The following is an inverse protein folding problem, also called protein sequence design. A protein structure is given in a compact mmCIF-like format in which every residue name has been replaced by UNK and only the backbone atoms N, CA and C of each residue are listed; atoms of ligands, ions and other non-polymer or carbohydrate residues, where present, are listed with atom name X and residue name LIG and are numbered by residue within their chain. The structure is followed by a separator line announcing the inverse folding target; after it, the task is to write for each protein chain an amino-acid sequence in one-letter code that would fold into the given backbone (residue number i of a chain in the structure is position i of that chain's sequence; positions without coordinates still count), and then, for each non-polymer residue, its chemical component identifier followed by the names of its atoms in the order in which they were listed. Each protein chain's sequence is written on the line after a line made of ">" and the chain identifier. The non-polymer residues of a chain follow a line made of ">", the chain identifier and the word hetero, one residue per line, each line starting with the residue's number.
data_IF_263597836551
#
_entry.id   IF_263597836551
#
_cell.length_a   1.000
_cell.length_b   1.000
_cell.length_c   1.000
_cell.angle_alpha   90.00
_cell.angle_beta   90.00
_cell.angle_gamma   90.00
#
_symmetry.space_group_name_H-M   'P 1'
#
loop_
_entity.id
_entity.type
_entity.pdbx_description
1 polymer ?
#
# COMPACT_ATOMS: atom_id res chain seq x y z
N UNK A 1 -27.75 -3.54 8.32
CA UNK A 1 -28.38 -2.73 8.24
C UNK A 1 -28.16 -1.33 9.90
N UNK A 2 -27.06 -2.22 10.48
CA UNK A 2 -26.91 -1.40 12.59
C UNK A 2 -25.09 -1.00 11.76
N UNK A 3 -24.58 -0.66 11.02
CA UNK A 3 -23.60 0.14 11.10
C UNK A 3 -23.36 1.51 9.93
N UNK A 4 -24.34 1.97 10.18
CA UNK A 4 -24.23 3.53 9.17
C UNK A 4 -22.84 4.27 9.55
N UNK A 5 -22.08 3.82 8.38
CA UNK A 5 -20.46 4.39 8.79
C UNK A 5 -20.80 5.93 8.87
N UNK A 6 -20.94 6.53 10.19
CA UNK A 6 -20.63 7.37 10.43
C UNK A 6 -19.40 8.36 9.50
N UNK A 7 -20.00 9.31 8.74
CA UNK A 7 -18.70 9.83 8.02
C UNK A 7 -17.86 10.56 9.21
N UNK A 8 -18.62 11.04 10.11
CA UNK A 8 -17.36 11.79 11.34
C UNK A 8 -16.13 11.28 11.77
N UNK A 9 -16.43 9.70 11.56
CA UNK A 9 -15.02 8.62 11.77
C UNK A 9 -14.48 8.61 10.75
N UNK A 10 -14.40 8.99 9.33
CA UNK A 10 -13.25 8.67 8.40
C UNK A 10 -12.87 10.11 8.39
N UNK A 11 -13.66 11.25 8.67
CA UNK A 11 -13.41 12.80 8.56
C UNK A 11 -12.36 13.09 9.28
N UNK A 12 -12.39 12.58 10.63
CA UNK A 12 -11.10 12.58 11.19
C UNK A 12 -10.18 12.47 11.66
N UNK A 13 -9.98 11.45 10.30
CA UNK A 13 -8.83 10.69 10.27
C UNK A 13 -8.16 11.05 8.83
N UNK A 14 -8.47 12.09 8.33
CA UNK A 14 -8.01 12.19 7.18
C UNK A 14 -7.19 13.49 6.51
N UNK A 15 -8.21 14.48 7.91
CA UNK A 15 -6.75 15.75 7.24
C UNK A 15 -5.28 15.53 8.21
N UNK A 16 -4.37 15.81 7.38
CA UNK A 16 -2.93 16.35 8.02
C UNK A 16 -3.36 17.46 8.66
N UNK A 17 -3.92 17.31 10.14
CA UNK A 17 -3.49 18.46 11.27
C UNK A 17 -2.50 19.27 10.66
N UNK A 18 -2.86 20.20 11.16
CA UNK A 18 -1.92 22.09 10.73
C UNK A 18 -0.08 21.66 12.10
N UNK A 19 0.62 22.38 12.15
CA UNK A 19 1.44 22.08 13.48
C UNK A 19 0.71 22.75 14.41
N UNK A 20 0.22 23.41 14.85
CA UNK A 20 -0.48 23.92 15.75
C UNK A 20 -1.85 22.90 16.07
N UNK A 21 -3.17 22.31 15.10
CA UNK A 21 -3.61 21.75 15.52
C UNK A 21 -3.11 19.94 15.82
N UNK A 22 -1.75 20.09 15.76
CA UNK A 22 -0.97 18.55 15.80
C UNK A 22 -0.60 18.88 17.53
N UNK A 23 -0.61 19.98 17.79
CA UNK A 23 0.25 20.41 19.08
C UNK A 23 -0.97 20.00 20.10
N UNK A 24 -2.74 20.74 19.41
CA UNK A 24 -3.58 20.80 20.16
C UNK A 24 -4.33 19.31 20.15
N UNK A 25 -4.11 18.34 19.86
CA UNK A 25 -4.45 17.24 19.69
C UNK A 25 -4.30 16.36 21.11
N UNK A 26 -5.40 16.84 22.12
CA UNK A 26 -5.14 16.09 23.17
C UNK A 26 -6.60 14.95 23.46
N UNK A 27 -6.29 14.15 24.38
CA UNK A 27 -7.46 13.53 24.98
C UNK A 27 -8.69 13.03 24.33
N UNK A 28 -9.14 14.98 24.50
CA UNK A 28 -10.72 15.38 24.24
C UNK A 28 -10.62 15.47 22.89
N UNK A 29 -9.88 15.49 21.79
CA UNK A 29 -10.19 16.06 20.67
C UNK A 29 -10.87 14.66 19.66
N UNK A 30 -11.91 15.02 18.99
CA UNK A 30 -12.67 14.20 18.31
C UNK A 30 -11.96 13.04 17.27
N UNK A 31 -10.96 13.58 17.32
CA UNK A 31 -9.84 12.72 16.23
C UNK A 31 -8.92 11.74 17.16
N UNK A 32 -8.38 12.17 18.17
CA UNK A 32 -8.50 11.06 18.97
C UNK A 32 -9.51 10.21 19.77
N UNK A 33 -10.26 10.80 20.25
CA UNK A 33 -11.67 9.41 20.61
C UNK A 33 -11.86 8.38 19.85
N UNK A 34 -11.51 9.03 18.41
CA UNK A 34 -12.01 7.99 16.89
C UNK A 34 -10.82 7.73 17.02
N UNK A 35 -9.65 7.83 16.81
CA UNK A 35 -8.59 6.77 16.50
C UNK A 35 -8.50 5.68 17.97
N UNK A 36 -8.75 6.18 19.03
CA UNK A 36 -8.93 5.14 20.53
C UNK A 36 -10.07 4.30 20.11
N UNK A 37 -11.10 4.75 19.74
CA UNK A 37 -12.56 3.91 19.07
C UNK A 37 -11.99 2.59 18.77
N UNK A 38 -11.42 2.96 17.05
CA UNK A 38 -10.73 2.25 16.60
C UNK A 38 -9.62 0.95 16.76
N UNK A 39 -8.71 1.70 17.57
CA UNK A 39 -7.39 0.72 18.55
C UNK A 39 -7.98 -0.07 19.87
N UNK A 40 -9.45 0.15 19.88
CA UNK A 40 -9.99 -0.73 20.80
C UNK A 40 -10.74 -1.93 20.05
N UNK A 41 -11.03 -1.99 19.18
CA UNK A 41 -11.20 -3.09 18.58
C UNK A 41 -10.20 -3.93 17.97
N UNK A 42 -8.89 -3.58 17.65
CA UNK A 42 -7.84 -3.98 17.47
C UNK A 42 -7.38 -5.00 18.85
N UNK A 43 -7.62 -4.05 19.66
CA UNK A 43 -7.06 -4.38 20.93
C UNK A 43 -7.79 -5.76 22.01
N UNK A 44 -9.41 -5.20 21.66
CA UNK A 44 -9.70 -6.02 22.09
C UNK A 44 -10.00 -7.37 21.02
N UNK A 45 -9.46 -7.22 20.24
CA UNK A 45 -10.00 -8.81 19.49
C UNK A 45 -8.44 -9.52 20.07
N UNK A 46 -7.36 -9.06 19.84
CA UNK A 46 -6.37 -9.59 20.63
C UNK A 46 -6.06 -9.91 22.04
N UNK A 47 -6.80 -9.66 22.96
CA UNK A 47 -7.20 -10.20 24.46
C UNK A 47 -8.14 -11.02 24.04
N UNK A 48 -9.37 -11.17 23.26
CA UNK A 48 -10.38 -12.33 23.34
C UNK A 48 -9.35 -13.52 22.88
N UNK A 49 -8.38 -13.68 21.71
CA UNK A 49 -7.73 -14.61 21.47
C UNK A 49 -6.98 -15.38 22.50
N UNK A 50 -6.03 -14.45 23.56
CA UNK A 50 -5.51 -14.63 24.60
C UNK A 50 -6.18 -15.28 25.48
N UNK A 51 -7.48 -14.40 25.88
CA UNK A 51 -8.48 -15.50 26.73
C UNK A 51 -8.82 -16.80 26.67
N UNK A 52 -8.81 -16.81 25.43
CA UNK A 52 -9.75 -18.22 24.46
C UNK A 52 -8.54 -19.28 24.78
N UNK A 53 -7.44 -18.79 24.63
CA UNK A 53 -5.87 -19.55 24.84
C UNK A 53 -5.99 -19.75 26.12
N UNK A 54 -6.07 -18.92 27.01
CA UNK A 54 -5.36 -19.20 28.54
C UNK A 54 -7.16 -20.16 29.68
N UNK A 55 -8.08 -19.79 28.61
CA UNK A 55 -9.57 -20.60 29.96
C UNK A 55 -9.43 -22.03 28.27
N UNK A 56 -9.16 -21.84 27.40
CA UNK A 56 -9.03 -23.51 26.51
C UNK A 56 -8.35 -24.66 27.46
N UNK A 57 -6.81 -24.12 28.00
CA UNK A 57 -5.93 -24.60 29.00
C UNK A 57 -6.25 -24.91 30.08
N UNK A 58 -7.26 -24.29 30.92
CA UNK A 58 -8.01 -24.03 32.49
C UNK A 58 -9.10 -25.23 32.38
N UNK A 59 -9.51 -25.13 30.85
CA UNK A 59 -11.00 -26.10 30.94
C UNK A 59 -10.64 -27.43 31.33
N UNK A 60 -9.52 -28.08 30.68
CA UNK A 60 -8.97 -29.39 30.71
C UNK A 60 -8.59 -29.33 32.29
N UNK A 61 -7.84 -28.70 32.59
CA UNK A 61 -7.78 -28.94 34.21
C UNK A 61 -8.36 -28.74 35.19
N UNK A 62 -9.72 -27.94 35.22
CA UNK A 62 -10.63 -27.35 36.28
C UNK A 62 -11.96 -28.81 35.48
N UNK A 63 -12.36 -28.93 34.61
CA UNK A 63 -13.39 -30.10 33.71
C UNK A 63 -13.25 -31.33 34.07
N UNK A 64 -13.45 -32.03 34.85
CA UNK A 64 -13.69 -33.47 34.32
C UNK A 64 -14.49 -34.12 33.67
N UNK A 65 -15.74 -33.36 33.22
CA UNK A 65 -16.23 -34.35 32.50
C UNK A 65 -16.05 -33.53 30.99
N UNK A 66 -16.10 -34.40 29.99
CA UNK A 66 -15.77 -33.82 28.23
C UNK A 66 -17.66 -32.58 28.33
N UNK A 67 -18.56 -33.08 28.53
CA UNK A 67 -19.47 -32.41 28.23
C UNK A 67 -19.62 -31.01 28.64
N UNK A 68 -18.95 -30.86 30.00
CA UNK A 68 -18.82 -29.46 30.46
C UNK A 68 -17.80 -28.93 29.80
N UNK A 69 -16.64 -29.14 29.61
CA UNK A 69 -15.34 -29.01 28.51
C UNK A 69 -15.68 -28.78 27.10
N UNK A 70 -17.02 -29.17 26.31
CA UNK A 70 -17.46 -29.45 25.13
C UNK A 70 -18.65 -27.59 25.35
N UNK A 71 -19.31 -27.95 26.39
CA UNK A 71 -19.96 -25.78 26.69
C UNK A 71 -19.43 -24.96 26.60
N UNK A 72 -17.93 -24.83 27.43
CA UNK A 72 -17.28 -23.79 27.41
C UNK A 72 -16.46 -23.38 26.07
N UNK A 73 -15.99 -24.36 25.37
CA UNK A 73 -15.22 -24.58 24.27
C UNK A 73 -16.46 -24.23 23.27
N UNK A 74 -17.78 -23.78 22.86
CA UNK A 74 -18.55 -23.46 22.78
C UNK A 74 -18.74 -21.92 22.60
N UNK A 75 -18.46 -21.51 24.12
CA UNK A 75 -18.83 -20.60 24.19
C UNK A 75 -17.41 -19.54 23.84
N UNK A 76 -16.47 -20.18 24.53
CA UNK A 76 -15.25 -19.77 23.72
C UNK A 76 -14.75 -19.11 22.15
N UNK A 77 -15.60 -20.40 21.97
CA UNK A 77 -16.23 -20.01 19.74
C UNK A 77 -16.85 -19.00 19.55
N UNK A 78 -17.89 -19.20 20.15
CA UNK A 78 -18.42 -17.78 19.74
C UNK A 78 -17.86 -16.47 20.06
N UNK A 79 -17.19 -16.35 21.48
CA UNK A 79 -16.48 -14.96 21.38
C UNK A 79 -15.19 -14.64 20.58
N UNK A 80 -14.62 -15.81 20.11
CA UNK A 80 -13.85 -16.02 18.61
C UNK A 80 -14.52 -15.00 17.30
N UNK A 81 -15.91 -15.77 17.56
CA UNK A 81 -16.98 -14.83 16.68
C UNK A 81 -16.65 -13.57 16.55
N UNK A 82 -17.00 -12.81 17.98
CA UNK A 82 -17.01 -11.62 17.88
C UNK A 82 -15.11 -10.50 17.61
N UNK A 83 -14.08 -11.33 18.00
CA UNK A 83 -13.17 -10.96 17.85
C UNK A 83 -12.87 -10.92 16.17
N UNK A 84 -13.14 -12.23 15.19
CA UNK A 84 -13.14 -11.79 14.31
C UNK A 84 -14.07 -10.58 13.74
N UNK A 85 -15.24 -10.74 14.14
CA UNK A 85 -15.73 -8.95 13.41
C UNK A 85 -15.06 -8.02 14.01
N UNK A 86 -14.19 -7.87 14.79
CA UNK A 86 -13.93 -6.31 15.42
C UNK A 86 -12.55 -6.40 14.46
N UNK A 87 -11.74 -7.70 14.28
CA UNK A 87 -10.61 -7.24 13.25
C UNK A 87 -11.26 -7.22 11.69
N UNK A 88 -12.44 -7.52 11.34
CA UNK A 88 -12.83 -7.29 10.15
C UNK A 88 -13.59 -5.58 10.07
N UNK A 89 -14.03 -4.82 11.62
CA UNK A 89 -13.96 -3.95 11.23
C UNK A 89 -13.00 -2.80 11.34
N UNK A 90 -12.05 -2.91 12.03
CA UNK A 90 -10.89 -2.11 12.29
C UNK A 90 -10.31 -2.36 10.85
N UNK A 91 -9.82 -3.27 10.22
CA UNK A 91 -9.22 -3.44 8.62
C UNK A 91 -10.25 -2.79 7.45
N UNK A 92 -11.13 -2.70 7.42
CA UNK A 92 -12.31 -2.06 6.93
C UNK A 92 -12.57 -0.53 6.99
N UNK A 93 -12.06 0.20 8.34
CA UNK A 93 -12.10 1.25 8.96
C UNK A 93 -10.78 1.96 8.13
N UNK A 94 -9.76 1.23 8.38
CA UNK A 94 -8.21 1.58 7.96
C UNK A 94 -8.54 1.24 6.22
N UNK A 95 -8.98 0.59 5.67
CA UNK A 95 -9.75 0.95 4.23
C UNK A 95 -10.39 2.34 3.61
N UNK A 96 -11.19 2.16 4.03
CA UNK A 96 -11.91 3.43 4.42
C UNK A 96 -11.18 4.89 4.47
N UNK A 97 -10.54 5.24 5.09
CA UNK A 97 -9.47 6.07 5.54
C UNK A 97 -8.49 5.89 4.62
N UNK A 98 -7.62 4.98 4.06
CA UNK A 98 -7.22 4.94 3.15
C UNK A 98 -7.77 5.45 1.84
N UNK A 99 -9.02 5.29 1.48
CA UNK A 99 -9.61 5.83 0.04
C UNK A 99 -9.69 7.38 0.25
N UNK A 100 -10.01 7.79 1.38
CA UNK A 100 -10.30 9.03 1.68
C UNK A 100 -8.53 9.95 1.98
N UNK A 101 -7.55 9.47 2.32
CA UNK A 101 -6.35 9.67 2.26
C UNK A 101 -5.57 9.98 0.79
N UNK A 102 -6.14 9.18 0.24
CA UNK A 102 -5.28 8.67 -0.77
C UNK A 102 -5.30 10.23 -2.11
N UNK A 103 -6.55 10.37 -2.15
CA UNK A 103 -6.57 11.65 -2.94
C UNK A 103 -5.79 12.51 -2.96
N UNK A 104 -5.44 13.32 -1.24
CA UNK A 104 -4.70 14.04 -0.84
C UNK A 104 -3.70 13.99 -0.73
N UNK A 105 -2.81 12.85 -0.98
CA UNK A 105 -1.46 12.02 -1.11
C UNK A 105 -1.26 12.34 -2.50
N UNK A 106 -2.33 12.25 -3.66
CA UNK A 106 -1.84 11.94 -5.08
C UNK A 106 -2.17 13.77 -6.06
N UNK A 107 -2.66 14.37 -4.55
CA UNK A 107 -3.65 16.02 -5.70
C UNK A 107 -2.48 16.75 -6.57
N UNK A 108 -1.26 16.56 -5.90
CA UNK A 108 0.07 17.32 -6.71
C UNK A 108 0.42 16.66 -7.48
N UNK A 109 0.99 15.39 -7.07
CA UNK A 109 1.83 14.31 -7.67
C UNK A 109 1.21 13.79 -8.86
N UNK A 110 -0.13 13.66 -9.23
CA UNK A 110 -0.95 13.31 -10.60
C UNK A 110 -0.70 14.96 -11.19
N UNK A 111 -0.51 15.90 -10.98
CA UNK A 111 -0.65 17.09 -11.96
C UNK A 111 0.93 17.07 -12.68
N UNK A 112 1.88 16.89 -11.25
CA UNK A 112 3.95 16.72 -11.59
C UNK A 112 3.72 15.81 -12.63
N UNK A 113 3.13 14.21 -12.84
CA UNK A 113 3.10 13.12 -13.00
C UNK A 113 2.44 13.34 -14.75
N UNK A 114 1.51 14.22 -14.60
CA UNK A 114 0.93 14.09 -15.84
C UNK A 114 1.56 15.05 -16.97
N UNK A 115 2.42 16.01 -16.11
CA UNK A 115 2.60 16.93 -16.86
C UNK A 115 4.02 16.43 -17.53
N UNK A 116 5.21 15.33 -16.58
CA UNK A 116 6.39 15.14 -16.65
C UNK A 116 6.36 13.92 -18.46
N UNK A 117 7.42 14.68 -19.12
CA UNK A 117 7.89 13.46 -20.22
C UNK A 117 8.82 12.69 -19.96
N UNK A 118 8.66 11.47 -20.29
CA UNK A 118 10.18 10.61 -20.17
C UNK A 118 10.31 9.85 -21.71
N UNK A 119 10.44 10.92 -22.40
CA UNK A 119 11.25 11.12 -23.67
C UNK A 119 11.99 12.25 -23.51
N UNK A 120 13.32 12.28 -23.26
CA UNK A 120 14.11 13.18 -22.04
C UNK A 120 15.29 13.27 -23.22
N UNK A 121 15.84 14.42 -23.15
CA UNK A 121 17.12 14.80 -23.70
C UNK A 121 18.35 14.60 -22.40
N UNK A 122 19.58 14.18 -22.92
CA UNK A 122 20.96 14.47 -21.66
C UNK A 122 20.19 15.35 -20.75
N UNK A 123 19.97 16.72 -21.02
CA UNK A 123 20.00 17.76 -20.44
C UNK A 123 18.62 18.01 -19.30
N UNK A 124 17.51 17.21 -19.97
CA UNK A 124 16.77 17.18 -19.17
C UNK A 124 16.80 16.04 -18.29
N UNK A 125 17.14 15.05 -18.43
CA UNK A 125 17.34 13.91 -17.47
C UNK A 125 18.52 14.37 -16.62
N UNK A 126 19.44 14.93 -17.05
CA UNK A 126 20.90 15.26 -15.80
C UNK A 126 19.55 16.80 -14.68
N UNK A 127 18.83 17.49 -15.36
CA UNK A 127 17.47 18.26 -14.51
C UNK A 127 17.08 17.39 -13.86
N UNK A 128 16.17 16.64 -14.25
CA UNK A 128 15.44 15.05 -13.13
C UNK A 128 16.11 14.40 -12.24
N UNK A 129 17.41 13.91 -12.74
CA UNK A 129 18.30 13.44 -11.88
C UNK A 129 18.80 13.73 -10.95
N UNK A 130 19.03 15.14 -10.90
CA UNK A 130 19.24 16.57 -9.71
C UNK A 130 18.07 16.42 -8.82
N UNK A 131 16.89 17.03 -9.21
CA UNK A 131 15.99 17.54 -8.95
C UNK A 131 14.69 16.90 -9.22
N UNK A 132 14.31 15.62 -8.87
CA UNK A 132 12.85 14.76 -8.92
C UNK A 132 11.41 16.13 -8.05
N UNK A 133 10.70 17.03 -8.82
CA UNK A 133 9.50 17.52 -7.83
C UNK A 133 8.53 16.60 -7.87
N UNK A 134 8.27 15.96 -9.26
CA UNK A 134 6.82 14.61 -9.03
C UNK A 134 7.65 13.41 -7.74
N UNK A 135 8.27 13.34 -7.55
CA UNK A 135 9.08 11.72 -6.54
C UNK A 135 9.13 12.67 -5.25
N UNK A 136 9.56 13.86 -5.32
CA UNK A 136 9.60 14.68 -4.11
C UNK A 136 8.48 15.00 -3.22
N UNK A 137 7.41 15.76 -4.52
CA UNK A 137 5.99 15.69 -4.15
C UNK A 137 5.64 14.52 -3.46
N UNK A 138 5.54 13.97 -4.06
CA UNK A 138 5.07 12.13 -3.38
C UNK A 138 5.24 12.18 -2.25
N UNK A 139 6.54 11.73 -2.15
CA UNK A 139 6.95 11.24 -0.58
C UNK A 139 6.73 12.12 0.72
N UNK A 140 6.84 13.34 0.50
CA UNK A 140 6.54 14.40 1.52
C UNK A 140 5.03 14.73 1.41
N UNK A 141 4.05 14.71 0.46
CA UNK A 141 2.59 14.47 0.72
C UNK A 141 2.26 12.98 1.70
N UNK A 142 2.77 11.69 1.41
CA UNK A 142 2.76 10.29 1.69
C UNK A 142 3.12 11.17 3.62
N UNK A 143 4.00 11.44 3.81
CA UNK A 143 4.61 11.79 5.32
C UNK A 143 3.79 12.47 5.68
N UNK A 144 3.45 13.82 5.48
CA UNK A 144 2.40 14.28 5.68
C UNK A 144 1.08 14.01 6.15
N UNK A 145 0.72 12.60 5.09
CA UNK A 145 -0.96 12.86 5.71
C UNK A 145 -0.73 11.44 6.51
N UNK A 146 0.65 10.43 6.72
CA UNK A 146 0.78 9.28 7.10
C UNK A 146 1.48 9.41 8.28
N UNK A 147 2.61 10.30 8.90
CA UNK A 147 3.33 10.17 9.71
C UNK A 147 2.62 10.49 11.42
N UNK A 148 1.71 11.67 11.47
CA UNK A 148 1.05 12.29 12.41
C UNK A 148 0.30 10.68 13.18
N UNK A 149 -0.83 9.98 11.99
CA UNK A 149 -1.47 8.69 12.60
C UNK A 149 -0.85 7.73 12.89
N UNK A 150 1.04 7.51 13.13
CA UNK A 150 1.69 6.51 13.61
C UNK A 150 1.75 6.60 14.70
N UNK A 151 1.68 8.07 15.64
CA UNK A 151 1.28 7.90 17.26
C UNK A 151 0.41 8.30 17.70
N UNK A 152 -1.21 7.90 16.45
CA UNK A 152 -2.41 7.92 17.30
C UNK A 152 -2.76 6.24 17.17
N UNK A 153 -2.66 5.14 15.94
CA UNK A 153 -2.59 4.52 15.87
C UNK A 153 -2.23 2.93 16.33
N UNK A 154 -2.98 2.03 16.96
CA UNK A 154 -2.05 0.36 17.62
C UNK A 154 -0.84 0.25 15.73
N UNK A 155 -0.06 -0.15 15.51
CA UNK A 155 1.24 -0.75 15.23
C UNK A 155 0.25 -1.50 14.03
N UNK A 156 -0.73 -2.28 14.27
CA UNK A 156 -1.37 -3.62 13.43
C UNK A 156 -2.60 -2.36 12.80
N UNK A 157 -3.14 -0.87 12.85
CA UNK A 157 -4.01 0.01 12.00
C UNK A 157 -3.10 0.44 11.59
N UNK A 158 -1.83 1.03 11.97
CA UNK A 158 -0.90 1.84 10.98
C UNK A 158 -0.74 1.48 10.06
N UNK A 159 -0.18 0.37 10.03
CA UNK A 159 0.58 -0.76 9.14
C UNK A 159 -0.91 -1.15 8.28
N UNK A 160 -2.05 -1.67 8.56
CA UNK A 160 -3.05 -1.55 7.38
C UNK A 160 -3.79 -0.61 6.65
N UNK A 161 -3.07 0.23 7.24
CA UNK A 161 -3.58 1.80 6.80
C UNK A 161 -2.39 2.03 5.54
N UNK A 162 -1.37 2.33 5.95
CA UNK A 162 -0.32 2.21 5.30
C UNK A 162 -0.04 1.52 4.35
N UNK A 163 -0.20 0.22 4.38
CA UNK A 163 -0.25 -1.00 3.62
C UNK A 163 -1.65 -0.66 2.44
N UNK A 164 -2.86 -0.58 2.85
CA UNK A 164 -3.51 0.27 1.44
C UNK A 164 -3.59 1.18 0.98
N UNK A 165 -2.79 2.77 1.47
CA UNK A 165 -2.45 3.49 0.90
C UNK A 165 -1.29 3.53 0.06
N UNK A 166 -0.63 2.97 -0.28
CA UNK A 166 0.49 2.40 -0.71
C UNK A 166 0.05 1.80 -1.83
N UNK A 167 -0.81 0.69 -1.68
CA UNK A 167 -1.74 -0.07 -2.88
C UNK A 167 -2.09 0.35 -3.99
N UNK A 168 -3.09 1.11 -3.17
CA UNK A 168 -3.96 2.22 -3.71
C UNK A 168 -3.02 3.84 -4.90
N UNK A 169 -1.93 4.01 -4.20
CA UNK A 169 -1.21 4.82 -4.61
C UNK A 169 -0.22 4.39 -5.86
N UNK A 170 0.35 2.51 -5.78
CA UNK A 170 1.06 2.37 -6.91
C UNK A 170 0.06 2.21 -8.03
N UNK A 171 -0.98 1.86 -7.84
CA UNK A 171 -2.03 1.19 -8.80
C UNK A 171 -2.36 2.78 -9.44
N UNK A 172 -2.60 3.57 -8.73
CA UNK A 172 -2.93 4.74 -9.52
C UNK A 172 -1.72 5.32 -10.33
N UNK A 173 -0.36 5.33 -9.81
CA UNK A 173 0.70 5.41 -10.53
C UNK A 173 1.35 4.89 -11.99
N UNK A 174 0.47 3.42 -11.78
CA UNK A 174 0.73 2.40 -13.10
C UNK A 174 0.48 3.02 -13.92
N UNK A 175 -1.20 3.24 -12.94
CA UNK A 175 -2.44 4.02 -14.60
C UNK A 175 -1.67 4.90 -15.72
N UNK A 176 -1.45 5.89 -14.72
CA UNK A 176 -0.49 7.53 -15.11
C UNK A 176 0.36 7.02 -16.16
N UNK A 177 1.37 6.25 -16.01
CA UNK A 177 2.70 5.56 -16.32
C UNK A 177 2.50 4.66 -17.63
N UNK A 178 1.54 3.97 -17.46
CA UNK A 178 0.70 3.67 -18.90
C UNK A 178 0.01 4.06 -20.05
N UNK A 179 0.20 5.72 -19.41
CA UNK A 179 0.03 6.53 -20.99
C UNK A 179 1.12 7.34 -21.17
N UNK A 180 1.84 6.97 -20.90
CA UNK A 180 3.31 8.07 -21.54
C UNK A 180 3.76 7.27 -22.29
N UNK A 181 5.13 8.11 -22.66
CA UNK A 181 6.01 7.55 -23.93
C UNK A 181 7.45 7.64 -22.75
N UNK A 182 8.56 6.46 -23.50
CA UNK A 182 9.42 6.37 -23.00
C UNK A 182 10.84 6.44 -23.85
N UNK A 183 11.66 7.21 -23.89
CA UNK A 183 13.02 6.62 -23.97
C UNK A 183 14.18 5.99 -23.29
N UNK A 184 15.43 5.72 -23.83
CA UNK A 184 16.35 4.98 -22.65
C UNK A 184 16.36 5.59 -21.59
N UNK A 185 16.29 7.01 -21.55
CA UNK A 185 16.72 8.25 -20.46
C UNK A 185 15.41 7.92 -19.53
N UNK A 186 14.00 8.02 -20.06
CA UNK A 186 13.02 7.95 -19.37
C UNK A 186 13.07 6.48 -18.35
N UNK A 187 13.47 5.34 -19.65
CA UNK A 187 13.29 4.16 -18.47
C UNK A 187 14.13 4.40 -17.07
N UNK A 188 15.18 5.12 -17.20
CA UNK A 188 16.50 5.18 -16.00
C UNK A 188 15.85 5.89 -15.21
N UNK A 189 15.20 6.72 -15.75
CA UNK A 189 14.87 7.31 -14.64
C UNK A 189 13.63 7.25 -13.59
N UNK A 190 12.54 6.65 -14.39
CA UNK A 190 11.55 5.64 -13.69
C UNK A 190 12.01 4.76 -12.87
N UNK A 191 13.23 3.69 -13.08
CA UNK A 191 13.76 2.83 -12.85
C UNK A 191 14.30 3.12 -11.12
N UNK A 192 15.08 4.60 -11.25
CA UNK A 192 15.82 5.34 -10.15
C UNK A 192 14.46 5.85 -9.07
N UNK A 193 13.43 6.03 -9.61
CA UNK A 193 12.45 6.50 -8.88
C UNK A 193 11.27 6.07 -8.33
N UNK A 194 11.28 4.53 -8.95
CA UNK A 194 10.74 3.56 -8.28
C UNK A 194 11.24 3.09 -7.15
N UNK A 195 12.70 2.57 -7.53
CA UNK A 195 14.01 2.38 -6.23
C UNK A 195 13.97 3.79 -5.12
N UNK A 196 13.89 4.83 -5.28
CA UNK A 196 13.72 5.78 -4.16
C UNK A 196 12.36 5.79 -3.12
N UNK A 197 11.24 5.74 -4.11
CA UNK A 197 9.59 5.55 -3.89
C UNK A 197 9.32 4.26 -2.49
N UNK A 198 10.40 3.14 -3.33
CA UNK A 198 10.47 1.83 -2.75
C UNK A 198 11.39 1.96 -1.21
N UNK A 199 12.17 2.55 -1.33
CA UNK A 199 13.20 2.62 -0.30
C UNK A 199 12.72 3.90 0.94
N UNK A 200 11.90 5.05 0.35
CA UNK A 200 11.67 5.82 1.65
C UNK A 200 10.62 5.21 2.23
N UNK A 201 9.25 4.61 1.44
CA UNK A 201 8.18 3.83 1.99
C UNK A 201 8.40 2.56 2.87
N UNK A 202 9.59 2.00 2.51
CA UNK A 202 9.95 1.33 3.98
C UNK A 202 10.16 1.69 5.10
N UNK A 203 10.49 3.14 5.37
CA UNK A 203 10.71 3.71 6.62
C UNK A 203 9.24 3.93 7.02
N UNK A 204 8.01 3.64 6.46
CA UNK A 204 6.80 3.88 7.06
C UNK A 204 6.41 2.82 7.73
N UNK A 205 6.94 1.53 7.38
CA UNK A 205 5.98 0.65 7.69
C UNK A 205 7.11 -0.76 8.56
N UNK A 206 7.01 -1.53 9.34
CA UNK A 206 7.50 -2.28 9.89
C UNK A 206 7.58 -3.83 8.86
N UNK A 207 6.51 -4.14 8.22
CA UNK A 207 6.28 -4.87 7.01
C UNK A 207 6.92 -4.52 6.23
N UNK A 208 7.56 -5.36 4.97
CA UNK A 208 7.84 -5.19 3.54
C UNK A 208 6.86 -4.42 2.86
N UNK A 209 7.18 -3.33 2.33
CA UNK A 209 6.16 -2.69 1.39
C UNK A 209 6.14 -3.45 -0.15
N UNK A 210 7.23 -3.99 -0.65
CA UNK A 210 8.05 -4.08 -1.90
C UNK A 210 6.77 -4.97 -2.86
N UNK A 211 5.78 -5.96 -2.16
CA UNK A 211 4.91 -5.59 -2.73
C UNK A 211 4.14 -5.51 -3.47
N UNK A 212 4.18 -4.09 -2.84
CA UNK A 212 2.58 -3.15 -3.45
C UNK A 212 3.70 -2.11 -4.67
N UNK A 213 4.86 -2.39 -4.70
CA UNK A 213 5.19 -1.83 -6.00
C UNK A 213 5.74 -2.76 -6.80
N UNK A 214 5.92 -3.86 -6.90
CA UNK A 214 6.38 -5.11 -7.83
C UNK A 214 6.04 -4.91 -9.26
N UNK A 215 4.84 -4.31 -9.29
CA UNK A 215 4.36 -3.98 -10.88
C UNK A 215 5.66 -3.23 -11.60
N UNK A 216 4.95 -1.85 -10.41
CA UNK A 216 6.02 -0.59 -11.14
C UNK A 216 7.45 -0.83 -11.11
N UNK A 217 8.11 -1.79 -10.43
CA UNK A 217 9.21 -2.33 -10.64
C UNK A 217 9.64 -3.20 -11.97
N UNK A 218 8.48 -3.86 -12.16
CA UNK A 218 8.76 -4.72 -13.39
C UNK A 218 8.65 -4.23 -14.81
N UNK A 219 7.36 -2.89 -14.43
CA UNK A 219 7.67 -1.96 -15.77
C UNK A 219 9.02 -1.32 -15.90
N UNK A 220 9.72 -0.89 -15.04
CA UNK A 220 10.80 -0.03 -14.91
C UNK A 220 11.79 -1.03 -15.84
N UNK A 221 12.08 -2.49 -15.32
CA UNK A 221 12.75 -3.41 -15.74
C UNK A 221 12.51 -3.61 -17.29
N UNK A 222 11.62 -3.65 -17.33
CA UNK A 222 10.87 -3.69 -19.26
C UNK A 222 11.17 -2.86 -19.94
N UNK A 223 10.97 -1.62 -19.14
CA UNK A 223 11.34 -0.48 -19.95
C UNK A 223 13.11 -0.33 -20.39
N UNK A 224 14.09 -0.94 -19.49
CA UNK A 224 15.56 -0.68 -19.53
C UNK A 224 15.66 -1.86 -20.71
N UNK A 225 15.14 -2.28 -20.73
CA UNK A 225 15.96 -3.41 -22.07
C UNK A 225 16.30 -2.95 -23.26
N UNK A 226 16.99 -3.49 -23.80
CA UNK A 226 17.91 -3.06 -24.72
C UNK A 226 17.24 -3.25 -26.17
N UNK A 227 16.35 -4.13 -26.58
CA UNK A 227 15.87 -4.35 -27.33
C UNK A 227 14.30 -4.97 -26.59
N UNK A 228 13.16 -5.54 -27.36
CA UNK A 228 11.98 -6.26 -27.03
C UNK A 228 12.54 -7.76 -26.88
N UNK A 229 13.86 -8.11 -27.41
CA UNK A 229 13.63 -9.72 -27.81
C UNK A 229 14.07 -10.18 -26.06
N UNK A 230 14.92 -9.06 -25.70
CA UNK A 230 15.68 -9.64 -23.83
C UNK A 230 14.73 -9.99 -23.10
N UNK A 231 13.27 -9.38 -22.93
CA UNK A 231 12.47 -10.08 -22.53
C UNK A 231 12.22 -11.41 -21.95
N UNK A 232 12.67 -12.39 -23.21
CA UNK A 232 12.72 -13.78 -23.09
C UNK A 232 13.61 -14.56 -22.63
N UNK A 233 14.26 -13.88 -22.23
CA UNK A 233 15.98 -14.34 -21.02
C UNK A 233 15.06 -14.02 -19.38
N UNK A 234 14.31 -13.72 -19.26
CA UNK A 234 13.17 -12.97 -18.31
C UNK A 234 11.80 -13.90 -17.61
N UNK A 235 11.42 -14.33 -19.02
CA UNK A 235 10.40 -15.09 -18.99
C UNK A 235 10.33 -16.25 -19.36
N UNK A 236 9.00 -17.09 -18.33
CA UNK A 236 8.38 -18.36 -18.44
C UNK A 236 9.56 -19.30 -17.92
N UNK A 237 10.41 -20.33 -18.49
CA UNK A 237 10.99 -21.32 -17.64
C UNK A 237 12.22 -20.66 -17.42
N UNK A 238 12.83 -19.20 -17.95
CA UNK A 238 14.17 -18.46 -17.88
C UNK A 238 13.55 -17.59 -16.99
N UNK A 239 12.73 -17.38 -16.42
CA UNK A 239 12.03 -16.08 -14.76
C UNK A 239 13.11 -16.41 -13.75
N UNK A 240 14.03 -17.45 -13.93
CA UNK A 240 14.50 -17.85 -12.79
C UNK A 240 14.74 -17.14 -11.27
N UNK A 241 14.54 -15.86 -11.18
CA UNK A 241 14.55 -15.10 -9.62
C UNK A 241 13.23 -13.76 -9.93
N UNK A 242 12.68 -13.80 -11.17
CA UNK A 242 11.52 -12.91 -11.30
C UNK A 242 10.09 -13.22 -10.83
N UNK A 243 9.26 -13.26 -10.01
CA UNK A 243 8.36 -13.62 -9.96
C UNK A 243 7.43 -12.63 -10.50
N UNK A 244 6.97 -12.92 -11.73
CA UNK A 244 5.94 -11.86 -12.90
C UNK A 244 4.79 -11.78 -11.99
N UNK A 245 4.30 -10.49 -11.96
CA UNK A 245 2.65 -9.97 -11.42
C UNK A 245 2.55 -9.03 -13.23
N UNK A 246 3.19 -9.10 -14.30
CA UNK A 246 2.23 -9.01 -15.49
C UNK A 246 1.70 -9.99 -15.97
N UNK A 247 1.22 -10.07 -16.87
CA UNK A 247 0.44 -10.83 -17.56
C UNK A 247 1.27 -10.79 -18.97
N UNK A 248 1.30 -11.71 -19.74
CA UNK A 248 2.20 -11.66 -21.45
C UNK A 248 1.49 -10.08 -21.93
N UNK A 249 0.12 -10.34 -21.72
CA UNK A 249 -0.59 -8.84 -22.54
C UNK A 249 0.14 -7.58 -22.04
N UNK A 250 -0.12 -7.13 -20.46
CA UNK A 250 0.35 -6.11 -20.06
C UNK A 250 2.36 -5.94 -20.24
N UNK A 251 2.93 -7.39 -20.56
CA UNK A 251 4.21 -6.78 -20.49
C UNK A 251 4.41 -6.71 -22.50
N UNK A 252 3.89 -7.06 -23.22
CA UNK A 252 3.71 -6.46 -24.22
C UNK A 252 3.14 -4.95 -24.40
N UNK A 253 2.03 -4.28 -23.79
CA UNK A 253 1.42 -3.18 -23.46
C UNK A 253 2.85 -2.29 -22.82
N UNK A 254 3.65 -2.65 -22.06
CA UNK A 254 4.64 -1.94 -21.40
C UNK A 254 5.99 -1.59 -22.35
N UNK A 255 6.36 -2.78 -22.86
CA UNK A 255 7.57 -2.86 -23.78
C UNK A 255 6.83 -2.08 -25.23
N UNK A 256 5.60 -1.81 -25.33
CA UNK A 256 4.97 -0.86 -26.63
C UNK A 256 5.11 1.00 -26.11
N UNK A 257 5.63 0.86 -24.54
CA UNK A 257 5.76 2.44 -24.19
C UNK A 257 6.97 2.85 -24.40
N UNK A 258 7.97 2.41 -24.84
CA UNK A 258 9.68 2.39 -25.59
C UNK A 258 9.04 3.28 -27.03
N UNK A 259 9.57 4.17 -27.12
CA UNK A 259 9.79 4.68 -28.39
C UNK A 259 10.59 4.22 -29.19
N UNK A 260 11.79 3.29 -29.17
CA UNK A 260 12.88 2.66 -29.86
C UNK A 260 12.33 1.53 -30.64
N UNK A 261 11.06 0.97 -29.41
CA UNK A 261 10.22 -0.43 -29.79
C UNK A 261 9.49 -0.31 -31.13
N UNK A 262 9.14 -1.24 -32.07
CA UNK A 262 8.72 -1.40 -33.18
C UNK A 262 7.67 -2.38 -32.37
N UNK A 263 6.18 -1.75 -32.58
CA UNK A 263 5.49 -2.56 -32.52
C UNK A 263 5.02 -4.16 -32.58
N UNK A 264 5.74 -4.02 -34.27
CA UNK A 264 5.76 -5.31 -34.72
C UNK A 264 6.21 -6.53 -33.77
N UNK A 265 7.79 -5.79 -33.51
CA UNK A 265 8.81 -6.25 -32.87
C UNK A 265 8.08 -7.21 -31.36
N UNK A 266 7.33 -6.24 -30.51
CA UNK A 266 6.85 -6.70 -29.33
C UNK A 266 5.82 -7.50 -29.99
N UNK A 267 4.94 -7.43 -30.46
CA UNK A 267 3.57 -8.01 -31.06
C UNK A 267 4.39 -9.53 -31.65
N UNK A 268 5.57 -9.59 -32.14
CA UNK A 268 5.81 -11.11 -32.55
C UNK A 268 6.55 -11.81 -31.45
N UNK A 269 6.13 -11.25 -30.01
CA UNK A 269 7.50 -11.95 -28.92
C UNK A 269 6.64 -12.95 -28.48
N UNK A 270 6.83 -14.24 -27.86
CA UNK A 270 6.12 -15.22 -27.47
C UNK A 270 6.62 -15.57 -25.95
N UNK A 271 5.46 -14.85 -25.52
CA UNK A 271 5.55 -14.57 -23.74
C UNK A 271 4.26 -15.33 -22.99
#
# INVERSE_FOLDING_TARGET
>A
SALRHDKSVYDSLVGAPSHDEMAALDSTSDTQKVAQAVNNFDVSAQYIKKLKADLDGFAFDVFESADSRNRVQSCLSDLMKTSTEFQRLSQSIMEQVAQKVVPLVLVEAVELLTQLSFNLSDSEYAALDADDPWVSDLLQRMEEHLGWLQSLLTSQNYESLTHAVLGMVAKRVEALLLQKRFNQLGGLLLEKDVRNIVSYTANLSQRTVRDKFARLSQMATLLNLESPGEVVDYWGENADSMMWRLTPFEVKRVLKLRVEFLASDVDELNL
#
